data_IF_897975341584
#
_entry.id   IF_897975341584
#
_cell.length_a   1.000
_cell.length_b   1.000
_cell.length_c   1.000
_cell.angle_alpha   90.00
_cell.angle_beta   90.00
_cell.angle_gamma   90.00
#
_symmetry.space_group_name_H-M   'P 1'
#
loop_
_entity.id
_entity.type
_entity.pdbx_description
1 polymer ?
#
# COMPACT_ATOMS: atom_id res chain seq x y z
N UNK A 1 0.13 -1.03 6.07
CA UNK A 1 0.20 -1.75 4.96
C UNK A 1 -1.04 -2.98 5.26
N UNK A 2 -1.70 -3.12 3.87
CA UNK A 2 -2.93 -4.76 4.46
C UNK A 2 -1.89 -6.44 4.00
N UNK A 3 -2.57 -7.11 4.49
CA UNK A 3 -2.27 -8.56 4.27
C UNK A 3 -2.69 -8.85 2.56
N UNK A 4 -2.97 -7.99 1.54
CA UNK A 4 -2.84 -7.74 0.06
C UNK A 4 -1.88 -7.36 -0.42
N UNK A 5 -1.09 -6.26 0.73
CA UNK A 5 -0.50 -5.23 -0.27
C UNK A 5 -0.71 -4.12 0.09
N UNK A 6 -2.14 -3.87 -0.05
CA UNK A 6 -2.97 -2.27 -0.35
C UNK A 6 -2.37 -1.34 0.88
N UNK A 7 -2.34 0.08 0.72
CA UNK A 7 -2.12 1.18 1.08
C UNK A 7 -3.36 2.23 0.60
N UNK A 8 -3.09 3.14 1.37
CA UNK A 8 -4.62 3.77 1.90
C UNK A 8 -5.66 3.16 1.41
N UNK A 9 -6.84 3.31 0.15
CA UNK A 9 -7.68 2.30 -0.53
C UNK A 9 -7.19 2.18 -1.71
N UNK A 10 -5.78 2.34 -1.79
CA UNK A 10 -5.30 1.79 -3.07
C UNK A 10 -5.01 0.10 -3.31
N UNK A 11 -6.43 -0.32 -3.95
CA UNK A 11 -6.35 -2.08 -3.63
C UNK A 11 -5.70 -2.56 -5.37
N UNK A 12 -5.32 -3.80 -5.30
CA UNK A 12 -4.87 -4.37 -6.21
C UNK A 12 -5.33 -4.42 -7.02
N UNK A 13 -5.42 -4.02 -8.59
CA UNK A 13 -6.17 -4.56 -9.54
C UNK A 13 -7.01 -3.52 -9.91
N UNK A 14 -7.19 -2.32 -9.09
CA UNK A 14 -7.92 -1.14 -9.24
C UNK A 14 -7.65 -0.19 -10.01
N UNK A 15 -8.53 0.49 -10.53
CA UNK A 15 -7.92 1.81 -11.78
C UNK A 15 -7.75 3.04 -10.28
N UNK A 16 -7.77 3.30 -9.29
CA UNK A 16 -7.51 4.31 -8.36
C UNK A 16 -5.75 3.73 -8.65
N UNK A 17 -4.45 3.08 -8.36
CA UNK A 17 -3.82 2.58 -8.72
C UNK A 17 -2.49 3.60 -10.10
N UNK A 18 -3.96 3.73 -11.77
CA UNK A 18 -3.32 4.20 -12.50
C UNK A 18 -3.58 5.81 -12.62
N UNK A 19 -4.50 6.24 -11.47
CA UNK A 19 -4.65 7.92 -11.40
C UNK A 19 -3.25 8.44 -11.22
N UNK A 20 -3.31 9.42 -12.62
CA UNK A 20 -1.86 9.78 -12.72
C UNK A 20 -2.52 11.96 -12.51
N UNK A 21 -3.08 12.46 -11.87
CA UNK A 21 -3.71 13.10 -12.38
C UNK A 21 -4.54 14.37 -10.47
N UNK A 22 -5.25 13.73 -10.24
CA UNK A 22 -6.28 13.88 -9.52
C UNK A 22 -5.47 12.99 -7.56
N UNK A 23 -5.66 14.45 -6.84
CA UNK A 23 -5.08 14.11 -5.70
C UNK A 23 -6.24 12.91 -4.49
N UNK A 24 -7.22 12.65 -5.05
CA UNK A 24 -8.17 12.03 -3.75
C UNK A 24 -9.30 11.81 -5.15
N UNK A 25 -9.41 9.86 -4.74
CA UNK A 25 -10.46 9.45 -5.89
C UNK A 25 -11.63 9.08 -4.91
N UNK A 26 -12.71 8.02 -5.64
CA UNK A 26 -13.34 7.35 -4.94
C UNK A 26 -12.69 5.95 -5.30
N UNK A 27 -13.05 5.26 -4.30
CA UNK A 27 -12.51 3.25 -4.54
C UNK A 27 -12.92 2.69 -4.31
N UNK A 28 -13.64 1.83 -4.99
CA UNK A 28 -14.90 0.15 -4.93
C UNK A 28 -13.85 0.00 -3.69
N UNK A 29 -14.96 -1.08 -2.77
CA UNK A 29 -14.53 -1.88 -2.15
C UNK A 29 -13.58 -3.28 -2.43
N UNK A 30 -12.78 -3.33 -1.82
CA UNK A 30 -11.62 -4.22 -1.87
C UNK A 30 -11.93 -5.73 -1.57
N UNK A 31 -11.04 -6.68 -1.16
CA UNK A 31 -11.46 -8.25 -1.18
C UNK A 31 -11.53 -8.32 0.70
N UNK A 32 -10.65 -7.63 1.70
CA UNK A 32 -10.63 -7.51 2.56
C UNK A 32 -11.59 -7.15 3.35
N UNK A 33 -12.06 -7.38 4.13
CA UNK A 33 -13.16 -7.26 5.78
C UNK A 33 -12.62 -5.81 6.04
N UNK A 34 -13.74 -4.99 6.20
CA UNK A 34 -14.96 -4.98 5.59
C UNK A 34 -15.32 -4.41 4.17
N UNK A 35 -16.15 -4.72 2.95
CA UNK A 35 -15.78 -4.41 1.48
C UNK A 35 -16.70 -3.37 1.48
N UNK A 36 -16.18 -2.37 1.66
CA UNK A 36 -16.62 -1.07 1.58
C UNK A 36 -16.40 -0.14 0.99
N UNK A 37 -17.10 0.92 0.07
CA UNK A 37 -16.36 1.87 -1.09
C UNK A 37 -16.06 2.95 0.05
N UNK A 38 -14.82 3.90 -0.71
CA UNK A 38 -14.02 4.27 0.24
C UNK A 38 -13.60 6.12 -0.70
N UNK A 39 -12.50 6.80 -0.15
CA UNK A 39 -12.49 7.91 -0.81
C UNK A 39 -10.45 7.68 -0.35
N UNK A 40 -9.51 7.60 -1.55
CA UNK A 40 -8.43 7.59 -1.07
C UNK A 40 -7.53 8.66 -1.64
N UNK A 41 -6.46 8.82 -1.41
CA UNK A 41 -5.05 9.74 -1.34
C UNK A 41 -5.03 8.34 -2.96
N UNK A 42 -4.00 9.22 -3.67
CA UNK A 42 -3.95 8.74 -5.30
C UNK A 42 -2.22 8.98 -4.87
N UNK A 43 -1.79 7.86 -5.91
CA UNK A 43 0.22 7.51 -5.88
C UNK A 43 0.31 9.10 -6.33
N UNK A 44 -0.19 10.01 -7.01
CA UNK A 44 0.42 11.30 -7.50
C UNK A 44 0.96 12.05 -5.97
N UNK A 45 0.24 11.91 -4.95
CA UNK A 45 0.16 12.82 -3.64
C UNK A 45 1.25 11.80 -2.50
N UNK A 46 0.54 10.62 -3.06
CA UNK A 46 1.56 9.68 -2.36
C UNK A 46 3.15 9.84 -2.42
N UNK A 47 3.45 9.84 -3.98
CA UNK A 47 4.76 9.98 -4.31
C UNK A 47 4.91 11.17 -4.16
N UNK A 48 4.53 12.47 -4.17
CA UNK A 48 4.71 14.01 -4.12
C UNK A 48 5.68 14.43 -2.86
N UNK A 49 5.34 13.25 -1.58
CA UNK A 49 5.95 13.19 0.19
C UNK A 49 6.97 13.47 -0.05
N UNK A 50 7.84 14.11 1.35
CA UNK A 50 9.05 14.01 1.57
C UNK A 50 9.40 12.90 2.39
N UNK A 51 8.55 11.92 2.99
CA UNK A 51 8.84 11.14 4.01
C UNK A 51 7.47 10.08 4.27
N UNK A 52 7.80 8.92 3.80
CA UNK A 52 6.55 7.82 3.84
C UNK A 52 7.50 6.69 4.62
N UNK A 53 6.28 6.51 6.29
CA UNK A 53 6.13 5.54 6.82
C UNK A 53 5.30 4.50 6.80
N UNK A 54 5.91 3.40 6.47
CA UNK A 54 4.81 2.06 6.20
C UNK A 54 5.10 1.64 7.82
N UNK A 55 3.96 1.23 8.15
CA UNK A 55 3.62 -0.12 9.41
C UNK A 55 3.05 -0.94 9.24
N UNK A 56 3.60 -2.00 9.75
CA UNK A 56 3.46 -3.71 8.94
C UNK A 56 3.59 -4.48 10.64
N UNK A 57 2.45 -5.05 10.76
CA UNK A 57 2.65 -5.99 12.14
C UNK A 57 1.72 -6.58 11.77
N UNK A 58 2.13 -8.17 12.55
CA UNK A 58 1.85 -9.40 12.60
C UNK A 58 2.32 -10.51 11.06
N UNK A 59 1.97 -11.87 11.41
CA UNK A 59 2.17 -12.26 10.20
C UNK A 59 1.50 -12.74 9.38
N UNK A 60 0.27 -12.23 9.24
CA UNK A 60 -0.42 -12.15 7.99
C UNK A 60 -0.13 -10.80 6.89
N UNK A 61 1.00 -10.35 7.46
CA UNK A 61 1.61 -9.13 6.49
C UNK A 61 2.95 -9.76 5.49
N UNK A 62 3.47 -11.09 6.05
CA UNK A 62 4.55 -11.55 5.89
C UNK A 62 4.60 -11.65 4.48
N UNK A 63 3.91 -12.21 3.96
CA UNK A 63 3.85 -12.73 2.59
C UNK A 63 4.10 -11.60 1.30
N UNK A 64 2.63 -10.29 2.00
CA UNK A 64 3.14 -9.10 0.99
C UNK A 64 4.37 -8.48 1.47
N UNK A 65 4.61 -8.22 2.33
CA UNK A 65 5.94 -7.45 2.96
C UNK A 65 6.89 -8.23 1.98
N UNK A 66 7.32 -9.53 2.14
CA UNK A 66 8.33 -10.36 1.20
C UNK A 66 8.43 -9.75 -0.11
N UNK A 67 7.01 -9.62 -0.85
CA UNK A 67 6.92 -9.77 -2.13
C UNK A 67 7.25 -8.19 -2.57
N UNK A 68 6.51 -6.85 -1.31
CA UNK A 68 6.65 -5.47 -1.45
C UNK A 68 8.57 -5.69 -1.63
N UNK A 69 9.28 -5.77 -0.47
CA UNK A 69 10.28 -5.55 -0.34
C UNK A 69 11.33 -6.35 -1.44
N UNK A 70 10.86 -7.20 -2.16
CA UNK A 70 11.88 -8.24 -2.95
C UNK A 70 12.10 -7.05 -4.43
N UNK A 71 12.16 -5.95 -4.10
CA UNK A 71 11.62 -5.09 -5.40
C UNK A 71 11.23 -4.59 -6.82
N UNK A 72 10.37 -6.13 -6.96
CA UNK A 72 10.14 -6.32 -8.29
C UNK A 72 8.29 -6.33 -8.40
N UNK A 73 7.67 -6.02 -6.56
CA UNK A 73 6.24 -6.46 -6.63
C UNK A 73 5.32 -5.42 -7.20
N UNK A 74 4.56 -5.60 -7.84
CA UNK A 74 2.81 -4.95 -8.32
C UNK A 74 2.26 -4.57 -7.46
N UNK A 75 2.27 -4.92 -6.45
CA UNK A 75 1.24 -4.91 -5.15
C UNK A 75 1.10 -3.11 -5.44
N UNK A 76 0.18 -2.75 -4.36
CA UNK A 76 0.03 -1.40 -4.33
C UNK A 76 1.67 -0.42 -3.39
N UNK A 77 1.42 -1.06 -1.95
CA UNK A 77 2.69 -0.43 -1.24
C UNK A 77 4.09 -0.31 -1.72
N UNK A 78 4.12 -1.05 -3.11
CA UNK A 78 5.42 -1.44 -3.76
C UNK A 78 5.56 0.11 -4.47
N UNK A 79 4.56 0.66 -5.15
CA UNK A 79 4.09 2.02 -5.98
C UNK A 79 4.65 3.09 -5.04
N UNK A 80 3.77 3.16 -3.66
CA UNK A 80 4.64 4.30 -3.12
C UNK A 80 5.83 4.86 -2.83
N UNK A 81 6.42 5.68 -3.45
CA UNK A 81 8.14 5.68 -3.38
C UNK A 81 8.30 6.76 -2.27
N UNK A 82 7.74 8.37 -2.53
CA UNK A 82 7.85 9.57 -1.89
C UNK A 82 9.65 9.84 -2.39
N UNK A 83 10.07 10.61 -1.58
CA UNK A 83 11.45 11.29 -1.12
C UNK A 83 12.97 10.23 -0.66
N UNK A 84 11.59 9.74 0.47
CA UNK A 84 12.39 8.73 1.40
C UNK A 84 11.04 7.68 1.93
N UNK A 85 11.63 6.51 1.79
CA UNK A 85 10.59 5.77 2.64
C UNK A 85 11.41 4.43 3.43
N UNK A 86 10.52 4.40 4.40
CA UNK A 86 10.99 3.73 6.07
C UNK A 86 10.12 2.61 6.17
N UNK A 87 10.35 1.69 6.31
CA UNK A 87 9.18 0.36 7.10
C UNK A 87 9.66 0.65 8.67
N UNK A 88 8.47 0.65 9.49
CA UNK A 88 8.63 -0.32 10.48
C UNK A 88 7.74 -1.68 10.70
N UNK A 89 8.89 -2.57 10.87
CA UNK A 89 7.85 -4.14 10.97
C UNK A 89 8.08 -4.71 12.17
N UNK A 90 7.41 -5.46 12.82
CA UNK A 90 7.53 -6.61 13.74
C UNK A 90 8.36 -7.49 13.32
N UNK A 91 8.98 -8.68 14.53
CA UNK A 91 9.19 -9.78 13.54
C UNK A 91 8.31 -11.11 13.31
N UNK A 92 7.12 -10.83 13.42
CA UNK A 92 6.14 -12.05 13.13
C UNK A 92 5.99 -11.52 11.29
N UNK A 93 5.61 -10.17 11.20
CA UNK A 93 5.46 -9.67 9.94
C UNK A 93 7.03 -10.02 8.69
N UNK A 94 8.28 -9.69 9.86
CA UNK A 94 9.48 -9.74 8.51
C UNK A 94 9.47 -11.36 8.79
N UNK A 95 9.05 -12.17 9.70
CA UNK A 95 9.12 -13.39 10.08
C UNK A 95 10.84 -14.25 10.10
N UNK A 96 11.45 -13.57 11.11
CA UNK A 96 12.31 -13.58 11.73
C UNK A 96 12.24 -13.90 13.60
#
# INVERSE_FOLDING_TARGET
>A
MGSDGHTASLFPGKPSLTQTRRWIVASTAGVLPPPVDSVTLTPPVLNATRSVVFLAAGADKRAALNDVLSGSSVLPASRVRGASVRWLVDRTARGV
#
